data_IF_353563714370
#
_entry.id   IF_353563714370
#
_cell.length_a   1.000
_cell.length_b   1.000
_cell.length_c   1.000
_cell.angle_alpha   90.00
_cell.angle_beta   90.00
_cell.angle_gamma   90.00
#
_symmetry.space_group_name_H-M   'P 1'
#
loop_
_entity.id
_entity.type
_entity.pdbx_description
1 polymer ?
#
# COMPACT_ATOMS: atom_id res chain seq x y z
N UNK A 1 -9.54 8.74 7.37
CA UNK A 1 -9.33 8.19 8.44
C UNK A 1 -10.14 7.81 9.40
N UNK A 2 -10.84 9.07 10.42
CA UNK A 2 -11.27 8.87 11.26
C UNK A 2 -12.80 8.56 11.51
N UNK A 3 -13.67 9.18 10.57
CA UNK A 3 -14.81 9.15 9.83
C UNK A 3 -15.05 7.62 9.81
N UNK A 4 -14.33 7.08 9.30
CA UNK A 4 -14.42 5.46 8.43
C UNK A 4 -14.12 4.51 9.94
N UNK A 5 -12.85 4.71 10.51
CA UNK A 5 -12.68 4.11 11.99
C UNK A 5 -13.87 4.15 12.95
N UNK A 6 -14.16 5.17 13.47
CA UNK A 6 -15.21 4.92 13.90
C UNK A 6 -16.71 4.81 13.68
N UNK A 7 -16.99 4.97 12.11
CA UNK A 7 -17.70 3.70 11.59
C UNK A 7 -17.90 2.45 11.54
N UNK A 8 -16.83 1.58 12.05
CA UNK A 8 -16.36 0.57 12.19
C UNK A 8 -16.32 -0.46 13.46
N UNK A 9 -15.67 0.84 14.54
CA UNK A 9 -15.73 0.33 16.27
C UNK A 9 -16.63 0.81 16.87
N UNK A 10 -17.17 0.41 18.30
CA UNK A 10 -17.82 1.03 19.04
C UNK A 10 -17.10 1.62 20.01
N UNK A 11 -15.73 1.49 20.19
CA UNK A 11 -14.50 1.87 20.86
C UNK A 11 -13.96 3.12 20.16
N UNK A 12 -14.43 4.54 20.94
CA UNK A 12 -13.75 5.48 20.09
C UNK A 12 -12.86 6.25 21.17
N UNK A 13 -12.36 5.45 21.97
CA UNK A 13 -11.36 6.03 23.21
C UNK A 13 -10.06 6.57 22.69
N UNK A 14 -9.35 5.31 22.09
CA UNK A 14 -7.84 5.38 21.37
C UNK A 14 -8.15 6.05 19.49
N UNK A 15 -9.35 5.84 18.70
CA UNK A 15 -9.30 6.25 17.90
C UNK A 15 -8.03 7.88 17.18
N UNK A 16 -8.72 8.54 18.06
CA UNK A 16 -7.75 9.89 17.88
C UNK A 16 -6.08 9.45 17.88
N UNK A 17 -5.98 8.86 18.91
CA UNK A 17 -4.47 8.39 19.19
C UNK A 17 -3.90 7.56 17.94
N UNK A 18 -4.85 6.70 17.55
CA UNK A 18 -4.15 5.56 16.59
C UNK A 18 -4.21 5.95 15.55
N UNK A 19 -5.48 6.92 15.04
CA UNK A 19 -4.64 7.40 13.46
C UNK A 19 -3.80 8.60 13.35
N UNK A 20 -3.51 9.49 14.32
CA UNK A 20 -2.29 10.01 14.36
C UNK A 20 -1.27 9.49 14.57
N UNK A 21 -0.71 8.47 14.85
CA UNK A 21 0.56 7.19 15.03
C UNK A 21 0.35 7.07 13.30
N UNK A 22 -1.17 6.27 12.89
CA UNK A 22 -0.90 6.13 11.61
C UNK A 22 -0.13 6.98 10.65
N UNK A 23 -1.08 8.31 10.61
CA UNK A 23 -0.47 9.39 9.72
C UNK A 23 0.76 9.72 10.07
N UNK A 24 1.41 9.70 11.47
CA UNK A 24 2.94 10.29 11.57
C UNK A 24 4.05 8.94 11.02
N UNK A 25 3.48 7.78 10.64
CA UNK A 25 4.17 6.78 9.85
C UNK A 25 4.01 6.75 8.47
N UNK A 26 3.03 6.95 7.95
CA UNK A 26 2.82 7.34 6.65
C UNK A 26 3.73 8.25 6.11
N UNK A 27 3.42 9.47 6.79
CA UNK A 27 4.39 10.63 6.73
C UNK A 27 6.18 10.33 6.64
N UNK A 28 6.21 9.64 7.95
CA UNK A 28 7.83 9.52 7.75
C UNK A 28 7.96 7.80 6.36
N UNK A 29 7.59 7.74 6.26
CA UNK A 29 7.46 6.71 4.97
C UNK A 29 7.58 7.49 3.60
N UNK A 30 6.59 8.24 3.55
CA UNK A 30 6.77 9.34 2.06
C UNK A 30 8.00 9.92 2.07
N UNK A 31 8.49 10.55 3.32
CA UNK A 31 10.05 11.44 2.75
C UNK A 31 10.41 10.23 2.01
N UNK A 32 10.88 9.33 1.90
CA UNK A 32 11.92 8.33 1.23
C UNK A 32 11.43 7.99 0.11
N UNK A 33 9.95 8.07 -0.42
CA UNK A 33 9.48 8.25 -1.78
C UNK A 33 10.08 8.97 -3.24
N UNK A 34 10.58 8.58 -4.30
CA UNK A 34 10.64 9.28 -5.09
C UNK A 34 9.45 10.41 -5.45
N UNK A 35 9.95 11.70 -5.51
CA UNK A 35 8.81 12.85 -5.64
C UNK A 35 8.55 12.26 -7.79
N UNK A 36 7.17 12.85 -7.93
CA UNK A 36 7.04 12.92 -9.66
C UNK A 36 7.93 12.56 -10.52
N UNK A 37 9.07 13.73 -10.51
CA UNK A 37 10.05 14.21 -11.19
C UNK A 37 11.40 13.43 -11.07
N UNK A 38 11.52 13.03 -9.72
CA UNK A 38 12.50 11.69 -9.90
C UNK A 38 11.67 10.68 -10.32
N UNK A 39 11.20 10.28 -10.45
CA UNK A 39 10.11 8.65 -11.05
C UNK A 39 10.25 8.64 -12.30
N UNK A 40 10.24 10.10 -13.06
CA UNK A 40 10.15 9.99 -14.31
C UNK A 40 11.73 10.32 -15.20
N UNK A 41 12.11 11.04 -14.27
CA UNK A 41 14.37 10.83 -14.50
C UNK A 41 14.46 9.98 -14.47
N UNK A 42 13.96 8.87 -13.50
CA UNK A 42 14.80 7.74 -13.18
C UNK A 42 13.83 6.48 -14.04
N UNK A 43 12.88 6.31 -14.67
CA UNK A 43 11.65 5.56 -14.99
C UNK A 43 12.61 4.02 -15.79
N UNK A 44 13.71 4.30 -16.17
CA UNK A 44 14.69 3.14 -16.80
C UNK A 44 15.20 2.50 -15.89
N UNK A 45 15.74 3.63 -14.75
CA UNK A 45 17.20 2.96 -13.86
C UNK A 45 16.53 2.25 -12.96
N UNK A 46 16.74 0.71 -13.22
CA UNK A 46 15.96 -0.71 -12.55
C UNK A 46 17.51 -1.35 -11.92
N UNK A 47 17.50 -1.94 -10.27
CA UNK A 47 18.79 -2.65 -10.16
C UNK A 47 18.18 -4.17 -10.27
N UNK A 48 18.97 -4.98 -10.71
CA UNK A 48 18.62 -6.39 -11.22
C UNK A 48 19.82 -7.27 -10.20
N UNK A 49 19.19 -7.83 -9.36
CA UNK A 49 20.33 -8.78 -8.29
C UNK A 49 19.45 -10.15 -7.90
N UNK A 50 20.29 -10.63 -7.46
CA UNK A 50 20.07 -11.69 -7.02
C UNK A 50 19.16 -11.85 -5.43
N UNK A 51 17.99 -12.65 -4.98
CA UNK A 51 17.47 -12.78 -4.13
C UNK A 51 18.01 -12.42 -2.85
N UNK A 52 19.33 -13.34 -2.40
CA UNK A 52 20.80 -13.88 -2.12
C UNK A 52 21.30 -12.33 -1.96
N UNK A 53 21.62 -11.78 -2.48
CA UNK A 53 22.11 -10.52 -2.80
C UNK A 53 21.36 -9.26 -2.01
N UNK A 54 20.01 -9.49 -2.55
CA UNK A 54 19.36 -9.07 -2.14
C UNK A 54 19.28 -8.70 -0.08
N UNK A 55 18.87 -10.23 -0.05
CA UNK A 55 19.01 -10.02 1.57
C UNK A 55 20.22 -9.87 2.16
N UNK A 56 21.44 -10.29 1.31
CA UNK A 56 22.84 -9.59 1.86
C UNK A 56 22.32 -7.58 2.02
N UNK A 57 22.04 -7.14 1.38
CA UNK A 57 22.21 -5.94 1.00
C UNK A 57 21.01 -5.45 2.00
N UNK A 58 20.18 -5.73 2.08
CA UNK A 58 19.46 -5.35 3.21
C UNK A 58 19.51 -5.52 4.82
N UNK A 59 21.02 -6.03 5.23
CA UNK A 59 21.76 -6.33 6.22
C UNK A 59 20.65 -6.73 7.07
N UNK A 60 20.15 -6.97 7.61
CA UNK A 60 19.25 -7.64 8.99
C UNK A 60 17.77 -7.01 9.22
N UNK A 61 16.87 -8.07 10.07
CA UNK A 61 15.29 -7.87 10.23
C UNK A 61 14.36 -8.29 9.45
N UNK A 62 14.47 -8.25 8.20
CA UNK A 62 13.07 -9.05 7.54
C UNK A 62 13.88 -9.73 6.25
N UNK A 63 13.24 -10.87 6.48
CA UNK A 63 13.44 -11.91 5.53
C UNK A 63 13.29 -12.10 4.56
N UNK A 64 13.32 -11.25 3.40
CA UNK A 64 12.79 -11.44 2.05
C UNK A 64 13.00 -12.40 1.09
N UNK A 65 13.43 -13.57 1.97
CA UNK A 65 13.47 -14.78 0.99
C UNK A 65 12.28 -15.37 1.55
N UNK A 66 12.07 -15.62 2.92
CA UNK A 66 10.93 -16.49 3.12
C UNK A 66 9.56 -15.76 2.84
N UNK A 67 9.61 -14.50 2.62
CA UNK A 67 8.47 -13.35 2.43
C UNK A 67 8.22 -13.61 0.71
N UNK A 68 9.21 -13.55 0.36
CA UNK A 68 8.91 -13.93 -1.37
C UNK A 68 8.04 -15.71 -1.60
N UNK A 69 8.71 -16.52 -0.92
CA UNK A 69 8.54 -17.70 -0.66
C UNK A 69 7.13 -18.69 0.00
N UNK A 70 6.35 -17.56 1.19
CA UNK A 70 5.07 -17.47 1.01
C UNK A 70 4.59 -16.75 0.27
N UNK A 71 4.92 -15.56 -0.29
CA UNK A 71 3.81 -14.92 -1.83
C UNK A 71 3.70 -15.96 -2.95
N UNK A 72 5.11 -16.46 -3.14
CA UNK A 72 4.84 -17.79 -4.75
C UNK A 72 4.60 -18.76 -4.30
N UNK A 73 4.33 -19.23 -2.93
CA UNK A 73 3.39 -20.78 -2.93
C UNK A 73 1.59 -20.71 -3.09
N UNK A 74 1.53 -19.62 -3.39
CA UNK A 74 0.20 -19.63 -3.70
C UNK A 74 -0.05 -19.93 -5.39
N UNK A 75 1.38 -19.71 -6.36
CA UNK A 75 1.48 -19.80 -7.38
C UNK A 75 1.75 -21.65 -7.61
N UNK A 76 2.34 -22.41 -6.65
CA UNK A 76 3.35 -23.69 -6.33
C UNK A 76 4.21 -22.92 -7.25
N UNK A 77 5.04 -21.55 -7.63
CA UNK A 77 6.14 -21.62 -7.75
C UNK A 77 7.41 -21.81 -6.52
N UNK A 78 8.62 -22.52 -6.84
CA UNK A 78 9.93 -22.92 -6.14
C UNK A 78 10.25 -21.47 -6.22
N UNK A 79 10.77 -20.67 -5.46
CA UNK A 79 12.41 -19.51 -5.70
C UNK A 79 13.38 -20.22 -5.08
N UNK A 80 14.32 -19.83 -6.16
CA UNK A 80 15.83 -20.52 -5.92
C UNK A 80 16.74 -18.69 -5.23
N UNK A 81 17.30 -18.76 -4.38
CA UNK A 81 18.06 -17.82 -3.83
C UNK A 81 19.15 -17.40 -5.09
N UNK A 82 19.28 -17.99 -5.97
CA UNK A 82 19.37 -17.03 -7.42
C UNK A 82 18.73 -16.73 -8.25
N UNK A 83 17.50 -16.50 -7.90
CA UNK A 83 16.43 -15.97 -8.86
C UNK A 83 16.96 -14.63 -8.82
N UNK A 84 16.48 -13.84 -10.33
CA UNK A 84 17.11 -12.84 -10.59
C UNK A 84 15.29 -11.59 -10.03
N UNK A 85 15.77 -10.69 -9.10
CA UNK A 85 14.64 -9.74 -9.05
C UNK A 85 15.03 -8.54 -9.37
N UNK A 86 14.00 -7.66 -9.61
CA UNK A 86 14.23 -6.09 -10.31
C UNK A 86 13.75 -4.98 -9.76
N UNK A 87 14.46 -4.13 -9.18
CA UNK A 87 14.33 -3.20 -7.87
C UNK A 87 14.18 -2.11 -8.84
N UNK A 88 12.80 -1.23 -8.34
CA UNK A 88 13.06 0.08 -8.73
C UNK A 88 13.94 1.00 -7.45
N UNK A 89 13.19 1.16 -6.33
CA UNK A 89 13.34 2.02 -5.49
C UNK A 89 14.33 1.38 -4.25
N UNK A 90 15.50 0.99 -4.34
CA UNK A 90 16.28 0.00 -3.58
C UNK A 90 16.73 0.81 -1.79
N UNK A 91 17.13 1.87 -2.81
CA UNK A 91 17.06 3.40 -1.48
C UNK A 91 15.61 3.10 -0.67
N UNK A 92 14.37 3.12 -1.10
CA UNK A 92 13.07 3.67 -0.46
C UNK A 92 12.91 1.94 0.03
N UNK A 93 13.49 0.94 -0.19
CA UNK A 93 12.94 0.11 0.45
C UNK A 93 14.35 -0.26 1.39
N UNK A 94 15.33 -0.11 1.64
CA UNK A 94 16.21 0.17 2.68
C UNK A 94 15.85 0.99 4.03
N UNK A 95 15.22 2.06 3.50
CA UNK A 95 14.61 2.85 4.72
C UNK A 95 13.47 2.35 5.19
N UNK A 96 12.77 2.07 4.26
CA UNK A 96 10.98 1.91 5.15
C UNK A 96 11.38 0.34 6.02
N UNK A 97 12.25 -0.29 5.70
CA UNK A 97 12.74 -1.58 6.46
C UNK A 97 13.06 -1.09 7.85
N UNK A 98 13.99 0.23 7.95
CA UNK A 98 14.78 0.29 8.82
C UNK A 98 13.39 0.96 9.51
N UNK A 99 12.83 1.81 8.86
CA UNK A 99 11.49 3.02 9.73
C UNK A 99 10.38 1.35 10.40
N UNK A 100 10.21 0.58 9.79
CA UNK A 100 9.18 -0.01 10.42
C UNK A 100 10.05 -1.38 11.69
N UNK A 101 11.15 -1.46 11.65
CA UNK A 101 12.06 -2.45 12.78
C UNK A 101 11.82 -1.20 14.29
N UNK A 102 11.93 -0.02 13.65
CA UNK A 102 12.03 0.87 14.72
C UNK A 102 9.99 1.19 15.19
N UNK A 103 9.60 0.87 14.62
CA UNK A 103 8.07 1.14 15.23
C UNK A 103 7.47 0.43 15.74
N UNK A 104 6.60 0.17 16.50
CA UNK A 104 5.88 -0.37 17.39
C UNK A 104 5.13 -1.35 16.08
N UNK A 105 4.87 -2.17 16.30
CA UNK A 105 4.06 -3.71 15.93
C UNK A 105 2.55 -3.33 15.67
N UNK A 106 1.93 -2.71 16.41
CA UNK A 106 0.71 -1.98 16.89
C UNK A 106 0.05 -1.04 15.58
N UNK A 107 1.16 -0.01 15.44
CA UNK A 107 1.04 1.03 14.44
C UNK A 107 1.32 0.56 13.21
N UNK A 108 2.45 -0.45 13.33
CA UNK A 108 2.17 -1.25 11.75
C UNK A 108 1.31 -1.97 11.07
N UNK A 109 0.54 -3.04 11.85
CA UNK A 109 -0.43 -3.29 12.01
C UNK A 109 -1.77 -2.15 11.54
N UNK A 110 -2.03 -1.33 12.95
CA UNK A 110 -3.07 -0.46 12.38
C UNK A 110 -2.91 0.17 10.91
N UNK A 111 -1.99 0.60 10.60
CA UNK A 111 -1.22 1.01 8.96
C UNK A 111 -2.27 0.05 7.82
N UNK A 112 -1.40 -1.07 8.00
CA UNK A 112 -1.75 -1.87 7.09
C UNK A 112 -3.53 -2.39 7.05
N UNK A 113 -4.05 -2.51 8.34
CA UNK A 113 -5.51 -2.59 8.17
C UNK A 113 -6.33 -1.41 7.42
N UNK A 114 -5.48 -0.14 8.09
CA UNK A 114 -6.52 0.92 7.41
C UNK A 114 -5.81 0.89 5.53
N UNK A 115 -5.09 0.76 4.94
CA UNK A 115 -4.35 0.26 3.80
C UNK A 115 -5.74 -0.42 3.30
N UNK A 116 -5.62 -1.66 3.82
CA UNK A 116 -6.68 -2.56 3.31
C UNK A 116 -8.04 -2.02 3.41
N UNK A 117 -8.87 -1.57 4.58
CA UNK A 117 -10.22 -1.14 4.35
C UNK A 117 -10.23 -0.12 3.35
N UNK A 118 -8.98 1.05 3.54
CA UNK A 118 -9.33 2.12 1.79
C UNK A 118 -9.24 1.79 1.20
N UNK A 119 -8.79 0.58 0.43
CA UNK A 119 -9.13 -0.37 -0.51
C UNK A 119 -10.10 -1.30 -1.07
N UNK A 120 -10.56 -1.34 -0.03
CA UNK A 120 -12.23 -2.09 0.29
C UNK A 120 -13.68 -1.24 0.41
N UNK A 121 -13.21 0.13 0.68
CA UNK A 121 -14.34 0.48 0.80
C UNK A 121 -14.87 1.31 -0.61
N UNK A 122 -14.79 1.38 -1.69
CA UNK A 122 -15.71 1.49 -2.39
C UNK A 122 -16.51 0.24 -2.85
N UNK A 123 -16.31 -1.39 -2.34
CA UNK A 123 -17.60 -2.32 -2.10
C UNK A 123 -18.04 -1.80 -1.21
N UNK A 124 -18.08 -1.30 -0.24
CA UNK A 124 -18.55 -1.36 1.18
C UNK A 124 -20.32 -0.81 1.02
N UNK A 125 -20.77 -0.57 1.77
CA UNK A 125 -22.24 0.05 1.97
C UNK A 125 -21.84 1.23 1.73
N UNK A 126 -23.20 2.09 0.99
CA UNK A 126 -23.13 3.33 0.64
C UNK A 126 -22.47 4.86 1.92
N UNK A 127 -23.00 4.43 3.00
CA UNK A 127 -22.16 5.49 4.57
C UNK A 127 -20.78 5.46 4.68
N UNK A 128 -20.44 4.35 3.98
CA UNK A 128 -18.96 4.21 4.24
C UNK A 128 -18.11 4.82 2.87
N UNK A 129 -18.80 4.59 1.60
CA UNK A 129 -18.72 5.00 0.60
C UNK A 129 -18.88 6.66 0.64
N UNK A 130 -19.75 6.89 0.70
CA UNK A 130 -19.58 8.65 0.97
C UNK A 130 -18.71 9.53 1.74
N UNK A 131 -18.40 8.56 2.95
CA UNK A 131 -17.17 9.11 3.86
C UNK A 131 -15.98 9.77 3.04
N UNK A 132 -15.11 8.22 2.02
CA UNK A 132 -14.49 8.38 1.36
C UNK A 132 -14.69 9.32 -0.23
N UNK A 133 -15.61 9.47 -0.31
CA UNK A 133 -16.09 10.09 -1.31
C UNK A 133 -15.61 11.88 -0.72
N UNK A 134 -16.15 12.43 0.27
CA UNK A 134 -15.78 13.22 1.27
C UNK A 134 -14.12 13.46 0.62
N UNK A 135 -13.58 12.26 1.56
CA UNK A 135 -12.22 12.69 1.57
C UNK A 135 -11.61 13.00 -0.04
N UNK A 136 -12.00 12.09 -0.78
CA UNK A 136 -11.45 12.25 -2.23
C UNK A 136 -11.77 13.97 -2.77
N UNK A 137 -13.18 14.23 -2.45
CA UNK A 137 -13.15 15.75 -2.62
C UNK A 137 -12.45 16.38 -2.48
N UNK A 138 -12.03 16.68 -1.17
CA UNK A 138 -10.82 17.53 -0.94
C UNK A 138 -9.48 16.87 -1.11
N UNK A 139 -9.29 15.86 -1.41
CA UNK A 139 -7.88 14.96 -1.74
C UNK A 139 -7.53 15.29 -3.64
N UNK A 140 -8.25 15.12 -4.52
CA UNK A 140 -8.32 15.86 -5.54
C UNK A 140 -8.88 16.74 -6.27
N UNK A 141 -9.79 17.65 -5.51
CA UNK A 141 -10.63 18.64 -6.12
C UNK A 141 -11.64 18.63 -7.26
N UNK A 142 -12.46 17.53 -6.66
CA UNK A 142 -13.61 16.61 -7.55
C UNK A 142 -14.70 17.36 -7.14
N UNK A 143 -15.37 17.63 -7.76
CA UNK A 143 -16.72 18.39 -6.85
C UNK A 143 -17.89 17.74 -7.27
N UNK A 144 -18.04 16.41 -8.06
CA UNK A 144 -19.27 15.71 -8.05
C UNK A 144 -19.00 14.11 -8.07
N UNK A 145 -20.31 13.03 -7.29
CA UNK A 145 -19.61 11.62 -6.88
C UNK A 145 -20.24 11.18 -8.72
N UNK A 146 -19.06 9.97 -8.91
CA UNK A 146 -19.45 9.59 -10.05
C UNK A 146 -20.22 8.54 -10.46
N UNK A 147 -20.89 8.57 -11.42
CA UNK A 147 -22.26 7.48 -11.70
C UNK A 147 -21.69 6.30 -11.38
N UNK A 148 -22.45 5.66 -10.59
CA UNK A 148 -22.49 4.40 -10.15
C UNK A 148 -22.37 3.14 -11.31
N UNK A 149 -23.17 3.39 -12.37
CA UNK A 149 -22.79 3.09 -13.23
C UNK A 149 -21.50 3.24 -14.25
N UNK A 150 -20.88 4.22 -14.33
CA UNK A 150 -19.56 4.35 -14.69
C UNK A 150 -18.64 3.68 -14.08
N UNK A 151 -18.69 3.79 -12.43
CA UNK A 151 -17.75 2.96 -11.69
C UNK A 151 -18.05 1.51 -12.14
N UNK A 152 -19.31 1.12 -11.93
CA UNK A 152 -19.26 -0.37 -12.18
C UNK A 152 -18.42 -0.56 -13.71
N UNK A 153 -19.02 0.37 -15.02
CA UNK A 153 -18.37 -0.18 -16.23
C UNK A 153 -17.00 -0.42 -16.04
N UNK A 154 -16.54 0.63 -15.45
CA UNK A 154 -14.97 0.25 -15.53
C UNK A 154 -14.39 0.26 -14.47
N UNK A 155 -14.98 -0.54 -13.16
CA UNK A 155 -14.43 -2.04 -12.44
C UNK A 155 -14.57 -3.09 -13.10
N UNK A 156 -15.64 -3.22 -14.23
CA UNK A 156 -15.72 -4.48 -15.50
C UNK A 156 -14.89 -4.49 -16.42
N UNK A 157 -14.29 -3.17 -16.63
CA UNK A 157 -12.96 -2.89 -17.66
C UNK A 157 -11.67 -3.39 -17.27
N UNK A 158 -11.38 -2.74 -16.31
CA UNK A 158 -10.33 -3.21 -15.69
C UNK A 158 -10.07 -4.80 -15.65
N UNK A 159 -10.94 -5.12 -14.78
CA UNK A 159 -10.87 -6.90 -14.34
C UNK A 159 -10.88 -7.53 -15.49
N UNK A 160 -12.06 -7.37 -16.61
CA UNK A 160 -12.25 -8.06 -17.52
C UNK A 160 -12.12 -7.48 -19.41
N UNK A 161 -11.31 -5.99 -18.91
CA UNK A 161 -11.58 -5.50 -20.31
C UNK A 161 -11.54 -6.50 -21.55
N UNK A 162 -10.57 -6.98 -21.53
CA UNK A 162 -10.20 -8.09 -22.71
C UNK A 162 -11.46 -9.00 -23.41
N UNK A 163 -12.62 -9.16 -22.53
CA UNK A 163 -13.40 -9.68 -22.77
C UNK A 163 -14.60 -9.11 -22.80
N UNK A 164 -14.34 -7.29 -22.81
CA UNK A 164 -15.95 -6.51 -23.09
C UNK A 164 -15.32 -5.34 -23.89
N UNK A 165 -14.12 -5.70 -24.70
CA UNK A 165 -13.83 -4.73 -25.22
C UNK A 165 -13.90 -5.32 -26.79
#
# INVERSE_FOLDING_TARGET
MYSIAKALTNDTSMIDQDIKEIFDFEKNISKYHWTYVEQQARYNKTIRTTISNLSRTLKTSFDFTTYLHHLYLFGNVILNKFDLVTIKELDFLINVISIVNKTSSRIVQNYFIWRFLMSQSEYMPKYIRNIKEQFNQVFQDTSTEELRTVECATYVNKHMGLVIS
#
